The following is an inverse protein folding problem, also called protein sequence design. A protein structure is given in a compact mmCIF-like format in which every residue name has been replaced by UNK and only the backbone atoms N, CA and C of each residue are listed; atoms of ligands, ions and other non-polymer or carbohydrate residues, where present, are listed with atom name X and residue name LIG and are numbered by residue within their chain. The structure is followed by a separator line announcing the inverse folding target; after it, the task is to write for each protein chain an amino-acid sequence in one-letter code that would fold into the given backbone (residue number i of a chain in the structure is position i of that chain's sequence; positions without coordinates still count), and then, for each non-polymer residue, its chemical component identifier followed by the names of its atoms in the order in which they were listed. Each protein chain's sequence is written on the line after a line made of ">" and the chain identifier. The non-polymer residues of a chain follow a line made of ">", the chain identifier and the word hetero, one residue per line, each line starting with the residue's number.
data_IF_982031534630
#
_entry.id   IF_982031534630
#
_cell.length_a   1.000
_cell.length_b   1.000
_cell.length_c   1.000
_cell.angle_alpha   90.00
_cell.angle_beta   90.00
_cell.angle_gamma   90.00
#
_symmetry.space_group_name_H-M   'P 1'
#
loop_
_entity.id
_entity.type
_entity.pdbx_description
1 polymer ?
#
# COMPACT_ATOMS: atom_id res chain seq x y z
N UNK A 1 -4.03 12.19 3.02
CA UNK A 1 -3.76 12.76 1.24
C UNK A 1 -4.94 11.58 1.02
N UNK A 2 -5.62 12.21 -0.43
CA UNK A 2 -6.49 11.21 -0.80
C UNK A 2 -6.68 12.05 -2.53
N UNK A 3 -6.34 10.95 -3.63
CA UNK A 3 -6.81 11.13 -4.92
C UNK A 3 -8.13 11.87 -5.52
N UNK A 4 -7.74 12.02 -6.79
CA UNK A 4 -8.96 12.40 -7.50
C UNK A 4 -9.11 11.45 -8.11
N UNK A 5 -8.42 10.11 -8.46
CA UNK A 5 -9.03 9.08 -9.67
C UNK A 5 -8.30 8.00 -8.56
N UNK A 6 -9.13 6.77 -9.02
CA UNK A 6 -9.14 5.30 -8.21
C UNK A 6 -8.85 4.12 -9.14
N UNK A 7 -8.34 3.26 -8.70
CA UNK A 7 -7.04 2.03 -9.41
C UNK A 7 -8.16 1.58 -9.96
N UNK A 8 -9.65 1.49 -9.77
CA UNK A 8 -10.42 0.78 -10.77
C UNK A 8 -10.53 -0.68 -10.41
N UNK A 9 -10.26 -1.26 -9.56
CA UNK A 9 -9.47 -2.69 -9.00
C UNK A 9 -8.60 -3.18 -9.92
N UNK A 10 -7.78 -2.10 -10.37
CA UNK A 10 -6.42 -3.15 -11.32
C UNK A 10 -5.20 -2.70 -9.87
N UNK A 11 -4.57 -3.78 -10.09
CA UNK A 11 -2.78 -3.47 -9.20
C UNK A 11 -1.89 -2.56 -9.97
N UNK A 12 -1.86 -3.00 -10.89
CA UNK A 12 -1.30 -2.18 -12.28
C UNK A 12 -1.03 -0.59 -12.03
N UNK A 13 -2.21 -0.44 -12.05
CA UNK A 13 -2.94 1.28 -12.15
C UNK A 13 -2.24 1.99 -10.76
N UNK A 14 -2.90 1.40 -9.53
CA UNK A 14 -2.45 1.40 -8.01
C UNK A 14 -0.84 1.43 -7.56
N UNK A 15 0.27 0.68 -8.58
CA UNK A 15 1.65 0.47 -8.07
C UNK A 15 2.23 2.03 -9.22
N UNK A 16 1.91 1.45 -10.35
CA UNK A 16 3.13 2.36 -11.35
C UNK A 16 2.32 3.67 -11.87
N UNK A 17 1.16 3.99 -11.71
CA UNK A 17 0.37 5.03 -12.38
C UNK A 17 -0.07 6.08 -11.07
N UNK A 18 -1.43 6.15 -11.02
CA UNK A 18 -2.40 6.47 -9.72
C UNK A 18 -1.92 6.35 -8.35
N UNK A 19 -1.03 5.56 -8.10
CA UNK A 19 -0.27 5.66 -7.06
C UNK A 19 0.89 6.05 -6.37
N UNK A 20 1.41 6.18 -8.02
CA UNK A 20 3.12 6.39 -7.69
C UNK A 20 3.32 8.10 -7.90
N UNK A 21 1.76 8.90 -8.59
CA UNK A 21 1.43 10.42 -8.32
C UNK A 21 1.45 10.98 -7.14
N UNK A 22 0.69 9.87 -5.83
CA UNK A 22 0.20 10.03 -4.73
C UNK A 22 1.32 9.65 -3.82
N UNK A 23 2.22 8.70 -4.06
CA UNK A 23 3.35 8.30 -3.32
C UNK A 23 4.44 9.24 -2.26
N UNK A 24 4.54 10.07 -3.13
CA UNK A 24 5.79 11.29 -2.58
C UNK A 24 4.92 12.14 -1.14
N UNK A 25 3.68 12.47 -1.67
CA UNK A 25 3.05 13.40 -0.82
C UNK A 25 2.58 12.85 0.34
N UNK A 26 2.26 11.43 0.21
CA UNK A 26 2.28 10.63 1.47
C UNK A 26 3.50 10.22 2.21
N UNK A 27 4.87 9.91 1.56
CA UNK A 27 6.26 9.93 2.71
C UNK A 27 6.51 11.36 3.27
N UNK A 28 6.19 12.29 2.82
CA UNK A 28 6.51 13.82 2.90
C UNK A 28 5.66 13.67 4.19
N UNK A 29 4.44 13.44 4.41
CA UNK A 29 3.63 13.21 5.54
C UNK A 29 4.53 12.20 6.83
N UNK A 30 4.46 11.08 6.48
CA UNK A 30 5.07 9.80 6.95
C UNK A 30 6.54 10.15 7.44
N UNK A 31 7.18 10.32 7.15
CA UNK A 31 8.87 11.74 7.46
C UNK A 31 8.49 12.85 8.37
N UNK A 32 7.74 13.87 8.20
CA UNK A 32 7.14 14.82 9.40
C UNK A 32 6.45 13.83 10.84
N UNK A 33 5.72 12.70 10.41
CA UNK A 33 5.43 12.13 11.56
C UNK A 33 6.60 11.35 12.53
N UNK A 34 7.48 10.94 11.82
CA UNK A 34 8.61 10.37 11.64
C UNK A 34 9.73 11.37 12.82
N UNK A 35 9.84 12.33 12.63
CA UNK A 35 10.61 13.11 12.98
C UNK A 35 10.11 13.84 14.13
N UNK A 36 8.36 13.76 14.76
CA UNK A 36 8.19 14.32 15.51
C UNK A 36 7.97 13.49 16.61
N UNK A 37 8.37 12.40 16.51
CA UNK A 37 8.76 10.45 17.26
C UNK A 37 10.32 10.88 17.48
N UNK A 38 10.53 10.83 19.03
CA UNK A 38 11.70 10.93 19.92
C UNK A 38 12.32 9.24 19.62
N UNK A 39 11.77 8.28 19.28
CA UNK A 39 12.42 7.62 18.70
C UNK A 39 11.28 6.51 18.32
N UNK A 40 11.36 5.91 16.71
CA UNK A 40 10.17 5.67 15.99
C UNK A 40 10.76 3.57 16.05
N UNK A 41 9.65 3.04 16.81
CA UNK A 41 9.52 1.48 16.74
C UNK A 41 9.24 1.23 14.91
N UNK A 42 8.54 1.42 14.47
CA UNK A 42 8.04 0.72 13.58
C UNK A 42 7.46 1.28 12.55
N UNK A 43 6.53 0.98 11.42
CA UNK A 43 5.07 1.27 10.96
C UNK A 43 4.46 0.13 10.39
N UNK A 44 2.76 0.37 11.17
CA UNK A 44 1.93 -0.71 10.88
C UNK A 44 0.95 -0.20 9.49
N UNK A 45 0.81 -1.20 8.64
CA UNK A 45 0.22 -0.78 6.91
C UNK A 45 -0.84 -1.81 7.06
N UNK A 46 -1.97 -1.02 7.21
CA UNK A 46 -3.40 -1.91 6.96
C UNK A 46 -4.03 -1.47 5.01
N UNK A 47 -4.31 -2.73 4.83
CA UNK A 47 -4.71 -2.46 3.16
C UNK A 47 -5.18 -4.24 2.72
N UNK A 48 -5.93 -3.98 1.68
CA UNK A 48 -6.73 -5.33 1.07
C UNK A 48 -5.50 -5.62 -0.24
N UNK A 49 -5.49 -7.09 -0.36
CA UNK A 49 -4.84 -7.61 -1.48
C UNK A 49 -5.84 -7.48 -2.57
N UNK A 50 -6.80 -8.00 -3.00
CA UNK A 50 -7.72 -8.11 -3.39
C UNK A 50 -8.23 -6.35 -4.05
N UNK A 51 -7.99 -5.32 -3.78
CA UNK A 51 -8.49 -4.15 -4.43
C UNK A 51 -7.30 -3.60 -5.44
N UNK A 52 -7.03 -2.78 -5.91
CA UNK A 52 -6.51 -1.87 -7.19
C UNK A 52 -5.48 -0.98 -6.10
N UNK A 53 -6.06 -0.29 -5.28
CA UNK A 53 -5.51 0.92 -4.66
C UNK A 53 -4.78 -0.02 -3.64
N UNK A 54 -5.67 -0.36 -2.49
CA UNK A 54 -4.78 -1.49 -1.28
C UNK A 54 -4.42 -2.25 -1.78
N UNK A 55 -4.14 -3.27 -2.92
CA UNK A 55 -3.14 -3.77 -3.18
C UNK A 55 -1.83 -3.02 -4.02
N UNK A 56 -2.31 -2.13 -4.89
CA UNK A 56 -1.15 -1.59 -5.62
C UNK A 56 -0.39 -0.29 -4.93
N UNK A 57 -0.85 0.39 -4.54
CA UNK A 57 -0.15 1.53 -3.97
C UNK A 57 0.04 1.19 -2.67
N UNK A 58 -0.34 0.00 -1.79
CA UNK A 58 -0.11 -0.58 -0.92
C UNK A 58 0.75 -1.22 -0.69
N UNK A 59 1.74 -1.90 -2.01
CA UNK A 59 2.69 -2.83 -1.67
C UNK A 59 3.66 -1.41 -2.43
N UNK A 60 3.60 -0.11 -2.97
CA UNK A 60 4.50 0.52 -3.43
C UNK A 60 4.84 1.19 -2.17
N UNK A 61 4.20 1.81 -1.39
CA UNK A 61 4.13 2.65 -0.13
C UNK A 61 4.87 1.48 0.92
N UNK A 62 5.03 0.36 1.13
CA UNK A 62 5.82 -0.80 1.41
C UNK A 62 7.02 -0.83 1.49
N UNK A 63 7.31 -0.95 -0.01
CA UNK A 63 8.30 -0.63 -0.30
C UNK A 63 9.23 0.77 -0.19
N UNK A 64 8.75 1.58 -0.46
CA UNK A 64 9.41 2.89 -0.15
C UNK A 64 9.56 2.91 1.24
N UNK A 65 8.57 2.86 2.13
CA UNK A 65 8.93 3.16 3.63
C UNK A 65 10.60 1.83 4.12
N UNK A 66 10.21 1.03 3.30
CA UNK A 66 11.15 -0.35 3.67
C UNK A 66 12.68 0.52 3.29
N UNK A 67 12.91 1.49 1.77
CA UNK A 67 13.80 1.91 1.28
C UNK A 67 14.48 3.08 2.24
N UNK A 68 13.51 3.70 3.39
CA UNK A 68 13.60 5.34 3.68
C UNK A 68 13.87 4.73 5.06
N UNK A 69 13.49 3.65 5.99
CA UNK A 69 13.26 3.26 6.72
C UNK A 69 14.01 1.84 7.34
N UNK A 70 15.37 1.51 6.87
CA UNK A 70 15.31 -0.23 6.89
C UNK A 70 15.37 -0.65 7.72
N UNK A 71 15.82 0.10 9.04
CA UNK A 71 15.85 -1.02 10.46
C UNK A 71 14.51 -0.63 11.29
N UNK A 72 13.24 -0.18 10.73
CA UNK A 72 11.99 -0.27 11.74
C UNK A 72 11.29 -1.07 11.59
N UNK A 73 10.48 -1.57 12.45
CA UNK A 73 9.74 -3.13 12.17
C UNK A 73 8.49 -2.39 11.34
N UNK A 74 8.11 -3.57 10.00
CA UNK A 74 6.99 -3.29 9.13
C UNK A 74 6.08 -3.87 9.37
N UNK A 75 4.87 -4.01 10.28
CA UNK A 75 3.53 -5.08 10.50
C UNK A 75 2.73 -4.59 9.31
N UNK A 76 2.08 -5.69 8.62
CA UNK A 76 1.25 -5.71 7.80
C UNK A 76 0.19 -6.05 7.90
N UNK A 77 -1.09 -5.38 7.62
CA UNK A 77 -2.71 -6.31 8.47
C UNK A 77 -3.53 -6.24 6.78
N UNK A 78 -3.18 -7.42 6.32
CA UNK A 78 -3.62 -7.36 5.29
C UNK A 78 -4.97 -8.38 4.82
N UNK A 79 -5.90 -7.96 4.44
CA UNK A 79 -7.36 -8.30 4.43
C UNK A 79 -7.06 -8.95 2.83
N UNK A 80 -7.14 -10.74 2.94
CA UNK A 80 -7.20 -11.79 1.64
C UNK A 80 -8.06 -11.51 1.26
N UNK A 81 -8.45 -11.99 -0.07
CA UNK A 81 -9.69 -11.85 -0.56
C UNK A 81 -10.25 -13.56 -0.42
N UNK A 82 -11.87 -13.44 -0.62
CA UNK A 82 -12.28 -14.53 -0.46
C UNK A 82 -13.79 -14.67 -1.27
N UNK A 83 -13.62 -15.97 -1.95
CA UNK A 83 -14.95 -15.77 -2.55
C UNK A 83 -16.20 -16.19 -2.72
N UNK A 84 -16.62 -16.26 -1.56
CA UNK A 84 -17.52 -16.03 -0.91
C UNK A 84 -18.32 -14.64 -1.15
N UNK A 85 -17.17 -13.77 -0.79
CA UNK A 85 -17.71 -12.33 -0.66
C UNK A 85 -17.10 -11.50 -1.68
N UNK A 86 -16.53 -11.99 -3.00
CA UNK A 86 -15.86 -11.01 -3.65
C UNK A 86 -16.48 -10.79 -4.68
N UNK A 87 -16.43 -9.46 -5.15
CA UNK A 87 -17.26 -8.89 -5.63
C UNK A 87 -16.46 -8.44 -7.53
N UNK A 88 -15.36 -8.44 -7.26
CA UNK A 88 -14.13 -8.43 -8.23
C UNK A 88 -13.49 -9.49 -9.41
N UNK A 89 -13.50 -9.73 -10.44
CA UNK A 89 -12.86 -11.51 -10.73
C UNK A 89 -11.63 -10.81 -10.82
N UNK A 90 -10.93 -9.91 -10.57
CA UNK A 90 -9.61 -9.69 -10.65
C UNK A 90 -8.51 -9.18 -9.30
N UNK A 91 -9.66 -10.21 -8.28
CA UNK A 91 -8.64 -10.70 -6.75
C UNK A 91 -7.85 -11.21 -6.94
N UNK A 92 -8.12 -12.42 -7.46
CA UNK A 92 -6.49 -13.30 -7.50
C UNK A 92 -5.34 -12.99 -7.99
N UNK A 93 -5.62 -12.09 -9.48
CA UNK A 93 -4.62 -11.50 -10.15
C UNK A 93 -4.34 -10.34 -8.81
N UNK A 94 -4.87 -9.44 -8.29
CA UNK A 94 -4.02 -8.21 -7.30
C UNK A 94 -4.00 -9.00 -6.09
N UNK A 95 -4.10 -10.00 -5.68
CA UNK A 95 -3.43 -10.86 -4.25
C UNK A 95 -2.29 -11.34 -4.91
N UNK A 96 -1.98 -12.01 -5.78
CA UNK A 96 -0.67 -12.53 -6.67
C UNK A 96 0.56 -11.47 -6.17
N UNK A 97 -0.07 -10.54 -7.20
CA UNK A 97 1.09 -9.43 -7.40
C UNK A 97 1.36 -8.96 -6.45
N UNK A 98 0.44 -8.69 -5.49
CA UNK A 98 0.97 -7.90 -4.01
C UNK A 98 1.59 -9.02 -3.26
N UNK A 99 1.10 -9.78 -2.93
CA UNK A 99 2.59 -10.91 -2.13
C UNK A 99 3.58 -11.16 -2.71
N UNK A 100 3.65 -11.20 -4.20
CA UNK A 100 5.04 -11.40 -4.84
C UNK A 100 6.13 -9.69 -4.52
N UNK A 101 5.26 -8.54 -4.42
CA UNK A 101 6.65 -7.23 -4.34
C UNK A 101 6.55 -6.97 -2.48
#
# INVERSE_FOLDING_TARGET
>A
VFGQSGAGNNWAKGHYTEGAELVDQVLDVVRREAEGCDCLQGFQITHSLGGGTGAGMGTLLISKIREEFPDRMMATFSVVPSPKVSDTVVEPYNATLSVHQ
#
